data_IF_363449677648
#
_entry.id   IF_363449677648
#
_cell.length_a   1.000
_cell.length_b   1.000
_cell.length_c   1.000
_cell.angle_alpha   90.00
_cell.angle_beta   90.00
_cell.angle_gamma   90.00
#
_symmetry.space_group_name_H-M   'P 1'
#
loop_
_entity.id
_entity.type
_entity.pdbx_description
1 polymer ?
#
# COMPACT_ATOMS: atom_id res chain seq x y z
N UNK A 1 4.02 -3.42 10.32
CA UNK A 1 3.39 -2.92 9.23
C UNK A 1 2.39 -2.40 9.14
N UNK A 2 2.50 -1.26 7.88
CA UNK A 2 1.08 -0.35 7.96
C UNK A 2 0.18 -0.67 6.88
N UNK A 3 -1.38 0.13 6.93
CA UNK A 3 -2.06 -0.49 5.80
C UNK A 3 -2.91 0.44 5.73
N UNK A 4 -3.03 1.25 4.39
CA UNK A 4 -3.42 2.49 3.79
C UNK A 4 -4.90 2.07 3.17
N UNK A 5 -5.97 2.65 3.51
CA UNK A 5 -7.61 2.15 3.00
C UNK A 5 -7.76 3.35 1.81
N UNK A 6 -7.93 2.64 0.94
CA UNK A 6 -8.58 3.29 -0.59
C UNK A 6 -9.78 2.85 -0.63
N UNK A 7 -10.67 3.66 -1.13
CA UNK A 7 -12.02 3.31 -2.20
C UNK A 7 -11.46 3.67 -3.99
N UNK A 8 -12.43 2.63 -4.36
CA UNK A 8 -12.99 2.43 -5.85
C UNK A 8 -13.89 2.41 -5.69
N UNK A 9 -14.56 3.77 -7.09
CA UNK A 9 -15.82 4.28 -7.08
C UNK A 9 -16.28 3.29 -8.49
N UNK A 10 -15.44 2.92 -9.09
CA UNK A 10 -15.67 2.29 -10.22
C UNK A 10 -15.28 0.65 -10.86
N UNK A 11 -15.49 0.26 -11.57
CA UNK A 11 -14.83 -1.76 -11.57
C UNK A 11 -13.30 -1.03 -12.31
N UNK A 12 -12.41 -1.24 -11.99
CA UNK A 12 -10.94 -1.22 -12.42
C UNK A 12 -10.26 -1.68 -12.56
N UNK A 13 -9.49 -2.06 -13.56
CA UNK A 13 -8.74 -3.09 -14.18
C UNK A 13 -6.74 -1.84 -13.25
N UNK A 14 -6.78 -2.77 -12.60
CA UNK A 14 -5.55 -2.14 -11.78
C UNK A 14 -3.95 -2.30 -12.74
N UNK A 15 -3.22 -1.13 -12.97
CA UNK A 15 -1.82 -1.33 -13.28
C UNK A 15 -1.17 -1.19 -12.44
N UNK A 16 -0.97 -0.73 -11.74
CA UNK A 16 -0.29 0.13 -10.18
C UNK A 16 -0.49 0.59 -9.26
N UNK A 17 0.13 0.22 -8.06
CA UNK A 17 -0.07 1.30 -7.19
C UNK A 17 1.21 1.53 -6.74
N UNK A 18 1.20 3.31 -6.87
CA UNK A 18 2.78 3.80 -6.32
C UNK A 18 2.57 4.40 -5.01
N UNK A 19 3.58 4.00 -4.19
CA UNK A 19 3.97 4.54 -3.23
C UNK A 19 5.01 5.83 -3.13
N UNK A 20 4.72 7.03 -2.54
CA UNK A 20 5.75 8.14 -2.00
C UNK A 20 6.99 7.41 -0.91
N UNK A 21 7.97 6.54 -1.57
CA UNK A 21 9.23 5.92 -0.27
C UNK A 21 10.20 7.02 -0.08
N UNK A 22 11.05 7.03 0.71
CA UNK A 22 12.33 7.36 1.26
C UNK A 22 12.90 5.96 1.30
N UNK A 23 14.36 5.73 0.70
CA UNK A 23 15.10 4.39 1.30
C UNK A 23 16.09 5.26 2.53
N UNK A 24 16.08 4.67 3.14
CA UNK A 24 17.76 4.62 4.38
C UNK A 24 18.46 3.66 4.15
N UNK A 25 18.27 2.35 3.83
CA UNK A 25 18.71 1.42 3.88
C UNK A 25 18.73 0.20 3.22
N UNK A 26 19.23 -1.19 3.56
CA UNK A 26 19.05 -2.36 3.14
C UNK A 26 19.74 -2.48 1.57
N UNK A 27 20.31 -3.62 1.60
CA UNK A 27 20.62 -4.59 0.33
C UNK A 27 19.65 -5.80 -0.15
N UNK A 28 19.46 -6.77 0.74
CA UNK A 28 18.72 -8.03 0.83
C UNK A 28 17.33 -7.75 0.85
N UNK A 29 16.28 -8.57 -0.15
CA UNK A 29 15.34 -9.31 0.08
C UNK A 29 14.76 -7.73 -0.97
N UNK A 30 13.11 -7.90 -0.71
CA UNK A 30 12.22 -7.35 -1.89
C UNK A 30 10.90 -6.99 -0.87
N UNK A 31 10.65 -5.62 -1.50
CA UNK A 31 9.20 -5.34 -1.48
C UNK A 31 8.29 -5.43 -2.37
N UNK A 32 6.91 -5.28 -1.95
CA UNK A 32 5.73 -5.50 -2.36
C UNK A 32 4.59 -5.01 -1.97
N UNK A 33 3.61 -4.78 -2.80
CA UNK A 33 2.45 -4.90 -1.87
C UNK A 33 0.82 -5.83 -1.88
N UNK A 34 0.59 -6.04 -0.95
CA UNK A 34 -0.58 -6.56 -1.34
C UNK A 34 -1.96 -5.70 -0.90
N UNK A 35 -2.95 -5.75 -1.63
CA UNK A 35 -4.61 -5.24 -1.61
C UNK A 35 -4.98 -6.35 -1.02
N UNK A 36 -5.98 -5.60 -0.01
CA UNK A 36 -6.86 -6.58 0.98
C UNK A 36 -7.80 -6.32 0.55
N UNK A 37 -9.37 -7.03 1.08
CA UNK A 37 -10.45 -6.47 0.96
C UNK A 37 -10.90 -5.77 2.32
N UNK A 38 -11.79 -4.97 2.14
CA UNK A 38 -12.27 -3.91 3.42
C UNK A 38 -13.28 -5.35 4.31
N UNK A 39 -12.91 -5.88 4.97
CA UNK A 39 -13.94 -6.68 6.62
C UNK A 39 -14.28 -6.19 7.83
N UNK A 40 -14.99 -5.38 8.03
CA UNK A 40 -15.33 -3.84 9.05
C UNK A 40 -14.53 -2.99 9.21
N UNK A 41 -13.92 -2.27 8.44
CA UNK A 41 -13.20 -1.37 8.26
C UNK A 41 -11.45 -1.94 8.95
N UNK A 42 -11.56 -2.73 8.53
CA UNK A 42 -9.74 -3.91 8.64
C UNK A 42 -9.31 -4.61 7.13
N UNK A 43 -8.28 -4.52 7.48
CA UNK A 43 -7.91 -5.44 5.82
C UNK A 43 -8.17 -7.01 6.46
N UNK A 44 -8.80 -7.36 5.22
CA UNK A 44 -9.30 -8.64 5.55
C UNK A 44 -8.52 -9.88 4.53
N UNK A 45 -9.41 -10.34 3.88
CA UNK A 45 -8.23 -11.22 2.55
C UNK A 45 -7.55 -10.91 1.75
N UNK A 46 -6.89 -10.98 1.54
CA UNK A 46 -5.84 -10.99 0.52
C UNK A 46 -6.67 -11.20 -1.18
N UNK A 47 -6.74 -9.97 -2.05
CA UNK A 47 -7.04 -10.32 -3.13
C UNK A 47 -6.04 -9.69 -4.21
N UNK A 48 -5.51 -9.12 -4.07
CA UNK A 48 -4.41 -8.88 -5.15
C UNK A 48 -2.80 -8.66 -4.52
N UNK A 49 -1.82 -9.33 -5.49
CA UNK A 49 -0.32 -8.63 -5.19
C UNK A 49 0.62 -7.93 -6.28
N UNK A 50 1.23 -7.12 -6.23
CA UNK A 50 2.01 -6.63 -7.08
C UNK A 50 3.16 -7.92 -7.03
N UNK A 51 4.32 -7.13 -8.18
CA UNK A 51 5.49 -7.45 -8.71
C UNK A 51 6.30 -7.16 -7.22
N UNK A 52 7.32 -8.38 -6.89
CA UNK A 52 7.99 -8.07 -5.88
C UNK A 52 9.76 -6.88 -6.50
N UNK A 53 9.46 -5.78 -6.26
CA UNK A 53 10.98 -5.45 -6.38
C UNK A 53 12.10 -5.40 -5.59
N UNK A 54 13.22 -6.16 -5.72
CA UNK A 54 14.62 -6.34 -4.96
C UNK A 54 15.21 -5.01 -4.52
N UNK A 55 15.23 -5.10 -3.27
CA UNK A 55 15.79 -3.52 -2.60
C UNK A 55 16.93 -3.12 -3.31
N UNK A 56 18.13 -4.41 -3.73
CA UNK A 56 19.04 -3.28 -4.32
C UNK A 56 18.72 -3.03 -5.69
N UNK A 57 17.52 -3.27 -6.36
CA UNK A 57 17.48 -2.24 -7.55
C UNK A 57 16.58 -0.95 -6.90
N UNK A 58 16.22 -0.79 -6.00
CA UNK A 58 15.82 0.13 -6.02
C UNK A 58 17.44 1.51 -4.79
N UNK A 59 17.45 2.52 -5.83
CA UNK A 59 18.82 3.19 -5.38
C UNK A 59 18.61 4.01 -4.12
N UNK A 60 19.29 4.49 -3.49
CA UNK A 60 19.46 5.52 -2.54
C UNK A 60 19.09 7.11 -3.44
N UNK A 61 18.52 7.68 -2.81
CA UNK A 61 17.99 8.82 -3.51
C UNK A 61 17.14 9.81 -2.14
N UNK A 62 17.67 11.36 -2.41
CA UNK A 62 17.79 12.46 -1.68
C UNK A 62 15.86 12.27 -1.18
N UNK A 63 15.63 12.28 -0.73
CA UNK A 63 13.82 12.97 -0.48
C UNK A 63 13.26 11.28 -0.63
N UNK A 64 11.72 11.98 -1.27
CA UNK A 64 10.85 10.67 -1.77
C UNK A 64 10.69 10.60 -2.74
N UNK A 65 10.89 9.38 -3.62
CA UNK A 65 10.27 8.87 -4.92
C UNK A 65 9.13 8.25 -4.84
N UNK A 66 8.46 8.48 -6.25
CA UNK A 66 7.46 7.23 -6.29
C UNK A 66 8.07 6.46 -7.00
N UNK A 67 7.32 5.03 -5.99
CA UNK A 67 8.46 3.82 -6.39
C UNK A 67 7.12 3.02 -7.38
N UNK A 68 6.82 2.69 -8.32
CA UNK A 68 5.53 1.88 -8.28
C UNK A 68 5.61 0.39 -8.45
N UNK A 69 4.52 -0.11 -8.25
CA UNK A 69 4.42 -1.25 -7.69
C UNK A 69 3.13 -1.99 -9.10
N UNK A 70 3.70 -2.74 -9.60
CA UNK A 70 2.68 -3.23 -10.42
C UNK A 70 2.02 -4.36 -10.55
N UNK A 71 0.83 -4.42 -11.15
CA UNK A 71 -0.07 -5.80 -10.88
C UNK A 71 -0.46 -6.49 -12.05
N UNK A 72 -0.52 -7.58 -12.07
CA UNK A 72 -1.25 -8.06 -13.26
C UNK A 72 -2.42 -8.99 -13.33
N UNK A 73 -3.18 -8.11 -14.69
CA UNK A 73 -4.92 -8.03 -14.49
C UNK A 73 -5.54 -8.27 -13.49
N UNK A 74 -5.24 -7.75 -12.72
CA UNK A 74 -5.91 -7.60 -11.27
C UNK A 74 -7.36 -6.61 -11.48
N UNK A 75 -8.46 -6.58 -11.25
CA UNK A 75 -9.64 -6.63 -11.38
C UNK A 75 -10.24 -5.76 -10.19
N UNK A 76 -10.38 -4.65 -9.51
CA UNK A 76 -10.94 -3.82 -8.25
C UNK A 76 -12.44 -3.66 -9.01
N UNK A 77 -13.30 -4.52 -8.12
CA UNK A 77 -14.69 -3.41 -8.23
C UNK A 77 -14.96 -2.47 -7.27
N UNK A 78 -16.29 -1.57 -7.42
CA UNK A 78 -16.29 -0.87 -6.77
C UNK A 78 -15.86 -1.22 -5.14
N UNK A 79 -15.70 -0.24 -4.35
CA UNK A 79 -15.78 -1.07 -2.73
C UNK A 79 -14.38 -0.30 -1.87
N UNK A 80 -14.67 -0.63 -0.64
CA UNK A 80 -13.38 -0.24 0.36
C UNK A 80 -12.16 -1.31 0.19
N UNK A 81 -10.49 -1.02 -0.21
CA UNK A 81 -9.69 -2.07 -0.26
C UNK A 81 -8.23 -1.63 0.77
N UNK A 82 -7.63 -2.19 1.20
CA UNK A 82 -6.44 -1.55 1.85
C UNK A 82 -5.07 -1.99 1.27
N UNK A 83 -4.20 -1.31 0.92
CA UNK A 83 -2.83 -1.22 0.76
C UNK A 83 -2.29 -1.43 1.92
N UNK A 84 -1.41 -2.79 1.70
CA UNK A 84 -0.27 -3.20 2.81
C UNK A 84 1.19 -2.96 1.91
N UNK A 85 2.16 -1.70 2.53
CA UNK A 85 3.61 -2.20 2.27
C UNK A 85 4.09 -3.37 2.95
N UNK A 86 4.39 -4.20 2.12
CA UNK A 86 5.29 -5.60 2.49
C UNK A 86 6.50 -5.75 2.42
N UNK A 87 7.14 -6.40 2.74
CA UNK A 87 8.71 -6.18 2.87
C UNK A 87 9.73 -7.64 3.58
N UNK A 88 10.77 -8.49 3.18
CA UNK A 88 11.66 -9.42 3.39
C UNK A 88 12.91 -8.62 3.66
N UNK A 89 13.34 -9.56 4.37
CA UNK A 89 15.04 -9.00 4.45
C UNK A 89 15.53 -8.10 5.05
N UNK A 90 16.54 -6.97 5.27
CA UNK A 90 16.88 -5.70 5.58
C UNK A 90 16.48 -4.44 5.30
N UNK A 91 15.22 -4.36 4.62
CA UNK A 91 14.19 -3.10 4.04
C UNK A 91 13.95 -1.74 5.36
N UNK A 92 14.97 -1.16 4.98
CA UNK A 92 14.74 0.54 5.36
C UNK A 92 14.24 1.65 4.95
N UNK A 93 12.65 1.41 4.69
CA UNK A 93 12.29 2.25 4.01
C UNK A 93 11.24 3.38 4.68
N UNK A 94 11.20 4.45 4.45
CA UNK A 94 9.49 5.24 4.76
C UNK A 94 8.91 5.06 4.20
N UNK A 95 7.43 5.17 4.22
CA UNK A 95 6.34 5.30 3.55
C UNK A 95 6.14 7.26 3.25
N UNK A 96 6.21 7.82 2.65
CA UNK A 96 5.68 9.54 3.05
C UNK A 96 4.25 9.35 3.58
N UNK A 97 3.74 10.22 4.43
CA UNK A 97 2.63 10.21 5.33
C UNK A 97 2.64 11.65 5.87
N UNK A 98 1.62 12.15 5.36
CA UNK A 98 0.83 13.53 6.60
C UNK A 98 0.22 13.44 7.63
N UNK A 99 0.20 13.97 8.39
CA UNK A 99 -0.15 14.24 10.00
C UNK A 99 -2.02 14.78 9.62
N UNK A 100 -2.62 14.38 10.37
CA UNK A 100 -3.82 14.40 10.29
C UNK A 100 -4.61 13.83 9.40
N UNK A 101 -6.18 13.72 8.95
CA UNK A 101 -6.72 12.83 8.11
C UNK A 101 -7.02 13.36 6.98
N UNK A 102 -6.11 13.98 6.27
CA UNK A 102 -6.79 14.65 4.67
C UNK A 102 -7.49 13.75 3.74
N UNK A 103 -7.75 12.41 4.05
CA UNK A 103 -8.56 11.44 3.39
C UNK A 103 -10.01 11.56 3.99
N UNK A 104 -10.40 12.01 5.03
CA UNK A 104 -11.63 12.76 5.74
C UNK A 104 -12.20 11.60 6.52
N UNK A 105 -11.77 9.98 6.41
CA UNK A 105 -12.54 8.92 6.88
C UNK A 105 -11.66 8.38 8.42
N UNK A 106 -12.00 8.31 9.06
CA UNK A 106 -11.49 8.49 10.88
C UNK A 106 -10.74 7.23 10.61
N UNK A 107 -11.49 6.07 10.29
CA UNK A 107 -10.51 4.67 10.45
C UNK A 107 -9.26 4.08 8.99
N UNK A 108 -8.80 5.33 8.33
CA UNK A 108 -7.89 5.17 6.91
C UNK A 108 -6.89 4.68 7.39
N UNK A 109 -6.14 4.57 7.71
CA UNK A 109 -5.23 4.26 8.67
C UNK A 109 -4.73 3.20 9.50
N UNK A 110 -4.34 1.99 9.35
CA UNK A 110 -4.23 1.10 10.74
C UNK A 110 -2.11 0.50 10.22
N UNK A 111 -1.96 0.46 11.52
CA UNK A 111 -0.88 -0.49 11.99
C UNK A 111 -1.10 -1.67 12.24
N UNK A 112 -0.33 -2.69 11.82
CA UNK A 112 -0.02 -4.19 13.06
C UNK A 112 1.27 -4.41 13.71
N UNK A 113 1.37 -4.85 14.51
CA UNK A 113 2.21 -5.50 15.15
C UNK A 113 2.66 -6.32 14.47
N UNK A 114 4.01 -7.26 14.27
CA UNK A 114 4.30 -8.46 13.08
C UNK A 114 4.37 -9.43 14.16
N UNK A 115 3.99 -9.57 15.29
CA UNK A 115 3.79 -10.95 16.18
C UNK A 115 2.19 -10.92 16.45
N UNK A 116 1.17 -10.28 16.51
CA UNK A 116 -0.29 -9.92 16.64
C UNK A 116 -0.81 -10.47 15.50
N UNK A 117 -0.41 -10.46 14.38
CA UNK A 117 -1.28 -9.88 12.82
C UNK A 117 -2.67 -9.45 12.68
N UNK A 118 -3.23 -8.54 14.14
CA UNK A 118 -4.18 -8.01 14.28
C UNK A 118 -4.39 -6.25 13.72
N UNK A 119 -5.19 -5.99 13.24
CA UNK A 119 -5.10 -4.70 12.79
C UNK A 119 -6.07 -3.71 13.52
N UNK A 120 -5.79 -3.73 14.69
CA UNK A 120 -6.68 -3.24 15.76
C UNK A 120 -6.07 -1.88 16.22
N UNK A 121 -4.98 -1.00 16.18
CA UNK A 121 -4.13 0.44 15.76
C UNK A 121 -4.55 0.72 14.80
N UNK A 122 -5.26 1.91 14.92
CA UNK A 122 -5.46 3.34 14.25
C UNK A 122 -4.14 4.15 14.49
N UNK A 123 -4.37 4.44 12.94
CA UNK A 123 -3.38 5.66 13.06
C UNK A 123 -3.96 7.57 12.81
N UNK A 124 -3.25 7.87 13.58
CA UNK A 124 -3.89 9.56 12.90
C UNK A 124 -3.22 10.16 12.14
N UNK A 125 -1.99 9.64 10.71
CA UNK A 125 -1.66 10.03 9.78
C UNK A 125 -1.95 9.22 8.59
N UNK A 126 -2.38 9.91 7.23
CA UNK A 126 -2.65 9.10 5.90
C UNK A 126 -1.31 9.30 5.41
N UNK A 127 -0.82 7.83 4.93
CA UNK A 127 0.42 7.47 3.47
C UNK A 127 -0.14 8.11 2.44
N UNK A 128 0.71 8.46 1.19
CA UNK A 128 0.67 8.84 0.14
C UNK A 128 0.67 7.97 -1.03
N UNK A 129 -0.15 7.98 -1.77
CA UNK A 129 -0.32 6.81 -2.63
C UNK A 129 -0.60 7.23 -4.25
N UNK A 130 -0.96 6.74 -5.15
CA UNK A 130 -0.98 6.49 -6.48
C UNK A 130 -1.60 5.37 -7.15
N UNK A 131 -2.93 5.22 -7.34
CA UNK A 131 -3.49 4.63 -7.79
C UNK A 131 -3.42 4.62 -9.59
N UNK A 132 -3.20 3.48 -10.52
CA UNK A 132 -3.39 3.76 -12.06
C UNK A 132 -4.15 2.39 -12.79
N UNK A 133 -5.04 2.73 -13.33
CA UNK A 133 -5.51 1.98 -13.96
C UNK A 133 -6.48 2.30 -15.19
N UNK A 134 -7.29 1.64 -15.56
CA UNK A 134 -8.50 1.39 -16.15
C UNK A 134 -9.88 1.60 -15.64
N UNK A 135 -10.70 2.34 -16.33
CA UNK A 135 -12.23 2.08 -15.92
C UNK A 135 -12.75 1.02 -16.93
N UNK A 136 -13.27 0.05 -16.26
CA UNK A 136 -13.60 -0.88 -16.98
C UNK A 136 -15.61 -0.31 -17.19
N UNK A 137 -15.69 0.33 -18.48
CA UNK A 137 -16.76 1.08 -19.10
C UNK A 137 -17.13 -0.23 -19.84
N UNK A 138 -19.08 -0.20 -19.33
CA UNK A 138 -19.66 -1.29 -19.91
C UNK A 138 -19.83 -0.39 -21.26
#
# INVERSE_FOLDING_TARGET
KYSQKIEIPYPLKLYDISLALHKFGGQKGFLWLTVMKDEHNKPGKKIAKSNMIHISRIAFFNGYQWIPFSFTDDILLPGSYWINLEYSGDAIFNWFYLLGNPYEGPDDTRSCSREKNTWDTLQNYDFNFRVRGYELRR
#
